data_IF_520541599852
#
_entry.id   IF_520541599852
#
_cell.length_a   1.000
_cell.length_b   1.000
_cell.length_c   1.000
_cell.angle_alpha   90.00
_cell.angle_beta   90.00
_cell.angle_gamma   90.00
#
_symmetry.space_group_name_H-M   'P 1'
#
loop_
_entity.id
_entity.type
_entity.pdbx_description
1 polymer ?
#
# COMPACT_ATOMS: atom_id res chain seq x y z
N UNK A 1 -23.31 -2.53 17.42
CA UNK A 1 -23.18 -4.00 16.74
C UNK A 1 -21.90 -3.92 16.30
N UNK A 2 -20.81 -4.91 16.51
CA UNK A 2 -19.49 -4.88 16.03
C UNK A 2 -19.53 -5.43 14.40
N UNK A 3 -19.30 -3.88 13.32
CA UNK A 3 -18.96 -3.86 12.24
C UNK A 3 -17.38 -4.82 11.93
N UNK A 4 -18.17 -6.10 11.59
CA UNK A 4 -17.31 -7.09 10.99
C UNK A 4 -16.04 -5.92 9.25
N UNK A 5 -15.61 -5.41 9.87
CA UNK A 5 -14.38 -5.42 8.82
C UNK A 5 -14.11 -6.38 7.83
N UNK A 6 -14.71 -6.43 7.21
CA UNK A 6 -13.89 -7.59 6.19
C UNK A 6 -13.19 -6.90 5.31
N UNK A 7 -12.13 -7.95 5.42
CA UNK A 7 -10.95 -7.31 4.12
C UNK A 7 -11.31 -7.72 2.71
N UNK A 8 -11.18 -6.57 1.84
CA UNK A 8 -12.25 -6.73 0.48
C UNK A 8 -10.82 -6.50 -0.34
N UNK A 9 -10.64 -7.27 -1.57
CA UNK A 9 -9.79 -7.23 -2.57
C UNK A 9 -9.58 -6.26 -3.71
N UNK A 10 -8.88 -5.00 -3.36
CA UNK A 10 -9.08 -3.85 -4.55
C UNK A 10 -7.62 -3.85 -4.84
N UNK A 11 -7.83 -3.13 -6.44
CA UNK A 11 -6.85 -2.57 -7.00
C UNK A 11 -6.56 -1.49 -6.43
N UNK A 12 -4.94 -0.89 -6.35
CA UNK A 12 -4.54 -0.16 -6.36
C UNK A 12 -4.90 1.39 -6.88
N UNK A 13 -5.39 1.63 -8.15
CA UNK A 13 -5.83 2.43 -8.47
C UNK A 13 -7.58 2.60 -8.39
N UNK A 14 -8.26 1.52 -7.79
CA UNK A 14 -9.85 1.88 -7.33
C UNK A 14 -9.44 2.13 -5.95
N UNK A 15 -8.77 2.15 -5.32
CA UNK A 15 -8.16 2.27 -3.96
C UNK A 15 -7.72 3.86 -3.66
N UNK A 16 -7.08 4.49 -4.84
CA UNK A 16 -7.07 6.07 -4.89
C UNK A 16 -8.22 6.70 -5.48
N UNK A 17 -8.91 5.80 -6.10
CA UNK A 17 -10.11 6.62 -6.95
C UNK A 17 -11.44 6.95 -6.01
N UNK A 18 -11.68 6.09 -4.84
CA UNK A 18 -12.83 5.91 -4.20
C UNK A 18 -12.54 6.06 -2.97
N UNK A 19 -11.25 6.66 -2.14
CA UNK A 19 -10.55 6.98 -1.23
C UNK A 19 -9.99 8.36 -1.32
N UNK A 20 -10.55 9.04 -0.40
CA UNK A 20 -8.98 9.98 0.30
C UNK A 20 -8.00 9.26 1.02
N UNK A 21 -7.01 8.97 0.76
CA UNK A 21 -5.69 8.53 1.27
C UNK A 21 -5.20 9.46 2.38
N UNK A 22 -4.55 9.15 3.56
CA UNK A 22 -4.06 10.29 4.30
C UNK A 22 -2.72 8.92 5.14
N UNK A 23 -1.90 9.72 5.35
CA UNK A 23 -0.69 8.83 6.20
C UNK A 23 -0.57 9.54 7.09
N UNK A 24 -0.87 9.26 8.15
CA UNK A 24 -0.82 10.07 9.22
C UNK A 24 0.84 10.89 9.90
N UNK A 25 0.82 11.40 10.75
CA UNK A 25 2.00 12.26 10.88
C UNK A 25 2.81 11.05 11.85
N UNK A 26 2.22 10.50 12.73
CA UNK A 26 2.93 9.23 13.77
C UNK A 26 3.39 8.23 12.95
N UNK A 27 3.28 8.28 11.78
CA UNK A 27 3.71 6.94 10.75
C UNK A 27 5.26 7.50 10.55
N UNK A 28 6.33 6.69 10.46
CA UNK A 28 7.40 6.90 9.91
C UNK A 28 7.91 7.23 8.78
N UNK A 29 8.63 8.27 8.20
CA UNK A 29 9.03 8.51 7.17
C UNK A 29 10.00 7.00 5.85
N UNK A 30 9.14 7.69 4.74
CA UNK A 30 9.52 6.47 3.91
C UNK A 30 11.02 5.99 3.76
N UNK A 31 11.13 5.12 3.79
CA UNK A 31 12.57 4.02 4.21
C UNK A 31 12.89 3.65 3.04
N UNK A 32 11.92 2.68 1.98
CA UNK A 32 12.31 1.85 1.04
C UNK A 32 12.94 2.80 0.07
N UNK A 33 13.34 4.14 -0.09
CA UNK A 33 14.03 4.87 -0.80
C UNK A 33 15.78 4.60 -0.45
N UNK A 34 15.94 4.58 0.40
CA UNK A 34 17.04 4.68 1.33
C UNK A 34 18.26 3.61 0.65
N UNK A 35 18.84 4.34 0.81
CA UNK A 35 20.51 3.40 0.07
C UNK A 35 20.64 2.22 1.24
N UNK A 36 20.52 2.19 2.06
CA UNK A 36 20.37 0.76 3.17
C UNK A 36 19.35 -0.03 2.92
N UNK A 37 17.94 0.40 2.56
CA UNK A 37 16.94 -0.77 2.35
C UNK A 37 16.57 -1.30 1.07
N UNK A 38 18.30 -1.34 0.05
CA UNK A 38 18.26 -1.55 -1.36
C UNK A 38 17.96 -2.98 -1.51
N UNK A 39 17.98 -4.02 -0.28
CA UNK A 39 17.51 -5.66 -0.81
C UNK A 39 16.05 -5.93 -0.46
N UNK A 40 15.40 -4.68 0.52
CA UNK A 40 14.14 -4.59 0.62
C UNK A 40 13.01 -4.45 -0.56
N UNK A 41 13.66 -3.02 -1.35
CA UNK A 41 12.95 -2.58 -2.41
C UNK A 41 13.27 -3.43 -3.66
N UNK A 42 14.95 -3.90 -3.74
CA UNK A 42 15.10 -4.85 -4.99
C UNK A 42 13.89 -5.97 -5.54
N UNK A 43 13.62 -6.62 -3.74
CA UNK A 43 12.64 -8.01 -4.10
C UNK A 43 11.14 -7.12 -4.22
N UNK A 44 10.71 -6.19 -3.99
CA UNK A 44 9.83 -5.81 -3.50
C UNK A 44 9.25 -4.95 -5.81
N UNK A 45 10.40 -4.59 -6.33
CA UNK A 45 10.34 -3.64 -7.25
C UNK A 45 10.90 -5.22 -8.63
N UNK A 46 11.52 -6.64 -7.86
CA UNK A 46 11.72 -7.94 -8.48
C UNK A 46 9.89 -7.94 -8.93
N UNK A 47 9.58 -7.91 -7.78
CA UNK A 47 8.14 -8.78 -7.96
C UNK A 47 7.18 -8.44 -8.80
N UNK A 48 7.03 -6.60 -8.67
CA UNK A 48 6.62 -6.32 -9.97
C UNK A 48 6.77 -6.34 -10.86
N UNK A 49 8.12 -6.26 -11.46
CA UNK A 49 8.51 -6.42 -13.02
C UNK A 49 8.12 -7.93 -13.14
N UNK A 50 8.31 -9.30 -12.65
CA UNK A 50 7.98 -10.28 -12.73
C UNK A 50 6.21 -10.36 -13.07
N UNK A 51 5.46 -9.94 -12.19
CA UNK A 51 4.21 -9.36 -12.54
C UNK A 51 3.85 -9.35 -13.72
N UNK A 52 4.60 -8.11 -14.68
CA UNK A 52 4.27 -7.61 -15.55
C UNK A 52 4.83 -7.77 -16.17
N UNK A 53 5.77 -8.98 -16.38
CA UNK A 53 6.48 -9.22 -17.65
C UNK A 53 5.86 -10.50 -17.95
N UNK A 54 5.04 -11.12 -17.15
CA UNK A 54 4.91 -12.54 -17.42
C UNK A 54 2.95 -12.26 -17.77
N UNK A 55 2.14 -11.40 -16.84
CA UNK A 55 1.34 -10.18 -17.57
C UNK A 55 0.46 -11.33 -16.37
N UNK A 56 0.90 -11.54 -15.21
CA UNK A 56 0.05 -12.17 -14.18
C UNK A 56 -0.09 -11.44 -13.27
N UNK A 57 -1.16 -11.57 -12.34
CA UNK A 57 -1.82 -10.83 -11.23
C UNK A 57 -0.74 -10.97 -9.79
N UNK A 58 -0.64 -9.88 -9.56
CA UNK A 58 -0.04 -10.06 -7.70
C UNK A 58 -0.55 -9.30 -6.71
N UNK A 59 -0.80 -10.08 -5.84
CA UNK A 59 -0.97 -9.79 -4.48
C UNK A 59 0.04 -8.94 -3.44
N UNK A 60 -0.11 -7.77 -2.98
CA UNK A 60 0.75 -7.01 -2.55
C UNK A 60 0.47 -6.94 -1.04
N UNK A 61 0.26 -7.87 -0.21
CA UNK A 61 0.17 -8.25 1.13
C UNK A 61 -1.57 -7.05 1.36
N UNK A 62 -2.13 -7.23 2.27
CA UNK A 62 -2.81 -6.17 3.33
C UNK A 62 -2.44 -4.96 3.82
N UNK A 63 -3.62 -4.18 3.00
CA UNK A 63 -3.04 -2.60 3.79
C UNK A 63 -4.62 -2.00 4.61
N UNK A 64 -4.47 -1.73 5.76
CA UNK A 64 -5.65 -1.14 6.60
C UNK A 64 -5.32 -0.06 7.03
N UNK A 65 -6.17 0.89 7.66
CA UNK A 65 -6.61 2.08 7.89
C UNK A 65 -8.05 2.02 9.22
N UNK A 66 -8.15 3.49 9.58
CA UNK A 66 -8.96 3.92 10.11
C UNK A 66 -9.91 4.95 9.26
N UNK A 67 -11.17 4.78 9.11
CA UNK A 67 -11.83 5.63 8.07
C UNK A 67 -12.29 6.84 9.08
N UNK A 68 -12.01 8.05 8.71
CA UNK A 68 -12.33 9.03 9.61
C UNK A 68 -13.13 10.41 8.87
N UNK A 69 -14.47 10.34 8.64
CA UNK A 69 -14.80 11.12 7.99
C UNK A 69 -14.86 10.37 6.37
N UNK A 70 -14.65 11.39 5.37
CA UNK A 70 -14.53 10.76 4.56
C UNK A 70 -12.70 10.26 4.11
N UNK A 71 -11.82 10.12 4.89
CA UNK A 71 -10.44 10.01 4.40
C UNK A 71 -10.00 8.47 4.95
N UNK A 72 -9.41 7.72 4.55
CA UNK A 72 -9.31 6.46 4.90
C UNK A 72 -7.48 6.58 5.55
N UNK A 73 -7.05 6.82 6.80
CA UNK A 73 -5.80 7.28 7.54
C UNK A 73 -5.44 5.54 8.07
N UNK A 74 -4.15 5.61 6.63
CA UNK A 74 -3.44 4.43 6.68
C UNK A 74 -2.90 4.27 8.24
N UNK A 75 -2.83 3.01 8.69
CA UNK A 75 -2.37 2.48 9.96
C UNK A 75 -0.92 1.31 9.45
N UNK A 76 -1.21 0.54 8.16
CA UNK A 76 -0.33 -0.20 7.93
C UNK A 76 -0.32 0.08 6.25
N UNK A 77 0.51 -0.15 5.71
CA UNK A 77 0.91 0.08 3.92
C UNK A 77 1.49 0.74 3.50
N UNK A 78 1.58 1.85 4.07
CA UNK A 78 2.15 3.38 3.96
C UNK A 78 3.40 3.21 3.00
N UNK A 79 4.63 2.08 2.97
CA UNK A 79 5.74 2.36 2.57
C UNK A 79 5.80 1.36 1.24
N UNK A 80 4.65 0.56 0.61
CA UNK A 80 4.61 -0.37 -0.16
C UNK A 80 3.61 0.40 -1.14
N UNK A 81 2.67 1.42 -0.56
CA UNK A 81 1.55 2.57 -1.42
C UNK A 81 2.29 3.27 -1.66
N UNK A 82 3.33 4.32 -0.96
CA UNK A 82 4.67 5.24 -1.78
C UNK A 82 4.97 4.54 -2.82
N UNK A 83 5.56 3.53 -2.61
CA UNK A 83 6.52 2.56 -3.55
C UNK A 83 5.72 2.49 -4.88
N UNK A 84 4.46 2.28 -4.83
CA UNK A 84 3.92 2.34 -6.06
C UNK A 84 3.28 3.56 -6.34
N UNK A 85 2.83 4.65 -5.77
CA UNK A 85 2.63 6.03 -6.21
C UNK A 85 3.83 6.37 -6.96
N UNK A 86 4.77 6.15 -6.48
CA UNK A 86 6.27 7.03 -7.00
C UNK A 86 6.84 6.33 -8.30
#
# INVERSE_FOLDING_TARGET
>A
MLNKQTAEKISFWNLLQSNKIEIPIIQRDYAQGRLEQEKIRERFLNALYISLSEEKSIELDFVYGSQVDDTLQLLDGQQRLTTLFL
#
